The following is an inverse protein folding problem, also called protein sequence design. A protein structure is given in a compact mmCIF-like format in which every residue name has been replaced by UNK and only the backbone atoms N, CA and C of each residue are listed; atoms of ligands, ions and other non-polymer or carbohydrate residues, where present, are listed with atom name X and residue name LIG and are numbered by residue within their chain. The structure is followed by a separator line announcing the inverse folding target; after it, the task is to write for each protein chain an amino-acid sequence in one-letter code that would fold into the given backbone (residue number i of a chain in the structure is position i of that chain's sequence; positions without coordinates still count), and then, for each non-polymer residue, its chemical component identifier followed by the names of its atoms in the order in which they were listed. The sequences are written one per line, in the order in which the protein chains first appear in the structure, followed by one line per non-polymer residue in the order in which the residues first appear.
data_IF_240089039512
#
_entry.id   IF_240089039512
#
_cell.length_a   1.000
_cell.length_b   1.000
_cell.length_c   1.000
_cell.angle_alpha   90.00
_cell.angle_beta   90.00
_cell.angle_gamma   90.00
#
_symmetry.space_group_name_H-M   'P 1'
#
loop_
_entity.id
_entity.type
_entity.pdbx_description
1 polymer ?
#
# COMPACT_ATOMS: atom_id res chain seq x y z
N UNK A 1 13.42 57.96 -3.99
CA UNK A 1 13.08 57.11 -4.74
C UNK A 1 13.17 55.83 -4.41
N UNK A 2 11.95 55.13 -3.78
CA UNK A 2 12.29 53.73 -2.75
C UNK A 2 12.22 52.52 -4.10
N UNK A 3 13.34 51.72 -4.18
CA UNK A 3 13.41 50.63 -5.14
C UNK A 3 11.72 50.02 -5.18
N UNK A 4 11.01 50.03 -5.46
CA UNK A 4 9.97 48.56 -5.98
C UNK A 4 10.36 47.59 -5.66
N UNK A 5 10.42 46.63 -4.56
CA UNK A 5 10.96 45.70 -4.15
C UNK A 5 10.19 44.60 -5.01
N UNK A 6 10.73 43.47 -6.05
CA UNK A 6 10.06 42.82 -6.94
C UNK A 6 9.96 41.85 -5.68
N UNK A 7 8.78 41.68 -5.21
CA UNK A 7 8.28 40.29 -4.55
C UNK A 7 8.55 39.27 -5.60
N UNK A 8 9.06 38.03 -5.26
CA UNK A 8 8.45 36.87 -5.91
C UNK A 8 7.54 36.62 -6.20
N UNK A 9 6.77 36.37 -7.51
CA UNK A 9 5.85 35.79 -8.33
C UNK A 9 5.60 34.41 -8.04
N UNK A 10 4.73 34.03 -6.51
CA UNK A 10 4.34 32.40 -6.35
C UNK A 10 3.66 32.01 -7.56
N UNK A 11 4.61 31.19 -8.80
CA UNK A 11 4.24 30.60 -9.47
C UNK A 11 3.27 29.39 -8.77
N UNK A 12 2.07 29.52 -9.12
CA UNK A 12 1.18 28.40 -8.59
C UNK A 12 1.24 27.33 -9.23
N UNK A 13 1.35 25.84 -8.94
CA UNK A 13 2.28 24.95 -8.79
C UNK A 13 1.19 24.19 -9.77
N UNK A 14 1.86 23.44 -11.19
CA UNK A 14 1.45 22.53 -12.25
C UNK A 14 -0.32 21.93 -11.92
N UNK A 15 -1.30 21.75 -12.18
CA UNK A 15 -2.13 20.82 -11.72
C UNK A 15 -1.42 19.90 -12.58
N UNK A 16 -1.52 18.47 -11.91
CA UNK A 16 -1.56 17.03 -12.44
C UNK A 16 -2.07 16.27 -12.60
N UNK A 17 -2.20 16.59 -13.82
CA UNK A 17 -3.32 15.55 -14.84
C UNK A 17 -4.01 14.84 -14.09
N UNK A 18 -5.06 14.65 -13.59
CA UNK A 18 -5.85 13.26 -13.07
C UNK A 18 -5.61 11.70 -14.09
N UNK A 19 -6.00 12.57 -15.12
CA UNK A 19 -5.44 11.22 -16.74
C UNK A 19 -4.35 10.37 -16.15
N UNK A 20 -2.96 10.82 -15.95
CA UNK A 20 -1.79 10.38 -15.80
C UNK A 20 -1.61 9.94 -14.28
N UNK A 21 -2.34 10.64 -13.31
CA UNK A 21 -2.49 9.44 -12.02
C UNK A 21 -3.52 7.85 -12.33
N UNK A 22 -4.51 8.20 -12.93
CA UNK A 22 -5.14 7.58 -12.72
C UNK A 22 -4.52 6.29 -13.59
N UNK A 23 -4.18 6.59 -15.00
CA UNK A 23 -3.01 5.59 -16.06
C UNK A 23 -1.92 4.81 -14.57
N UNK A 24 -1.01 5.61 -14.53
CA UNK A 24 -0.23 4.73 -13.63
C UNK A 24 -0.34 4.72 -12.16
N UNK A 25 -1.39 4.67 -11.60
CA UNK A 25 -1.86 3.82 -10.73
C UNK A 25 -2.48 2.50 -11.24
N UNK A 26 -3.11 2.42 -12.71
CA UNK A 26 -3.84 1.06 -13.19
C UNK A 26 -2.41 0.72 -13.64
N UNK A 27 -1.73 1.24 -14.30
CA UNK A 27 -0.30 -0.10 -14.60
C UNK A 27 0.56 -0.27 -13.36
N UNK A 28 0.63 0.25 -12.16
CA UNK A 28 1.25 -0.12 -11.62
C UNK A 28 0.33 -1.46 -10.47
N UNK A 29 -0.83 -1.18 -10.41
CA UNK A 29 -1.53 -2.62 -10.16
C UNK A 29 -1.78 -3.12 -11.14
N UNK A 30 -1.85 -3.14 -12.19
CA UNK A 30 -1.79 -4.50 -13.15
C UNK A 30 -0.83 -5.57 -12.95
N UNK A 31 0.56 -4.57 -13.35
CA UNK A 31 1.51 -5.04 -13.41
C UNK A 31 2.08 -5.91 -11.89
N UNK A 32 1.65 -5.51 -11.07
CA UNK A 32 1.79 -6.14 -9.65
C UNK A 32 0.36 -7.32 -9.55
N UNK A 33 -0.52 -7.45 -10.23
CA UNK A 33 -1.33 -8.67 -10.15
C UNK A 33 -0.76 -9.45 -10.53
N UNK A 34 -0.45 -8.84 -12.01
CA UNK A 34 0.45 -9.73 -13.15
C UNK A 34 1.15 -10.63 -12.42
N UNK A 35 2.62 -10.31 -11.28
CA UNK A 35 3.19 -11.00 -11.06
C UNK A 35 2.63 -11.70 -9.76
N UNK A 36 1.97 -11.66 -8.83
CA UNK A 36 0.87 -12.13 -7.99
C UNK A 36 0.61 -14.10 -8.50
N UNK A 37 0.11 -13.00 -9.67
CA UNK A 37 -0.93 -14.41 -10.29
C UNK A 37 0.36 -15.63 -11.00
N UNK A 38 1.24 -14.83 -11.51
CA UNK A 38 2.26 -15.72 -12.15
C UNK A 38 3.17 -16.63 -11.20
N UNK A 39 3.59 -15.86 -10.18
CA UNK A 39 4.22 -16.49 -9.26
C UNK A 39 3.64 -17.59 -8.52
N UNK A 40 3.82 -18.65 -8.58
CA UNK A 40 3.24 -20.03 -7.78
C UNK A 40 3.22 -19.36 -6.51
N UNK A 41 2.74 -19.62 -5.11
CA UNK A 41 2.68 -19.85 -3.65
C UNK A 41 4.19 -20.69 -3.75
N UNK A 42 4.98 -20.20 -3.97
CA UNK A 42 6.48 -20.69 -4.13
C UNK A 42 7.10 -20.78 -2.97
N UNK A 43 7.04 -21.83 -1.87
CA UNK A 43 6.74 -21.70 -0.42
C UNK A 43 6.68 -21.52 1.08
N UNK A 44 5.98 -22.21 1.19
CA UNK A 44 5.39 -21.98 2.80
C UNK A 44 6.35 -21.02 3.92
N UNK A 45 7.28 -19.95 3.15
CA UNK A 45 8.03 -18.81 3.64
C UNK A 45 6.70 -17.65 4.61
N UNK A 46 7.42 -16.33 4.62
CA UNK A 46 6.54 -15.77 5.84
C UNK A 46 5.16 -15.81 5.41
N UNK A 47 4.77 -16.37 4.45
CA UNK A 47 3.49 -16.26 4.09
C UNK A 47 2.24 -16.95 5.01
N UNK A 48 3.01 -17.99 5.78
CA UNK A 48 2.64 -18.91 6.56
C UNK A 48 1.94 -17.59 7.98
N UNK A 49 3.54 -17.74 8.69
CA UNK A 49 3.73 -16.75 9.53
C UNK A 49 2.73 -15.26 9.55
N UNK A 50 2.32 -14.86 8.49
CA UNK A 50 1.50 -14.08 8.15
C UNK A 50 -0.46 -14.06 7.99
N UNK A 51 -0.37 -15.50 7.28
CA UNK A 51 -1.62 -16.03 7.68
C UNK A 51 -1.77 -16.32 9.34
N UNK A 52 -1.31 -17.02 10.52
CA UNK A 52 -1.45 -16.94 10.99
C UNK A 52 -1.40 -15.95 12.24
N UNK A 53 -0.77 -14.53 12.15
CA UNK A 53 -0.89 -13.63 12.62
C UNK A 53 -2.66 -12.83 11.99
N UNK A 54 -2.18 -12.69 10.92
CA UNK A 54 -3.79 -12.63 10.24
C UNK A 54 -4.98 -13.37 11.27
N UNK A 55 -4.92 -14.47 11.32
CA UNK A 55 -6.13 -15.21 12.29
C UNK A 55 -5.94 -15.03 13.60
N UNK A 56 -4.80 -14.48 14.17
CA UNK A 56 -4.69 -14.60 15.39
C UNK A 56 -5.55 -12.77 15.84
N UNK A 57 -4.88 -11.88 14.81
CA UNK A 57 -5.35 -10.27 15.09
C UNK A 57 -6.85 -10.30 14.58
N UNK A 58 -7.61 -11.31 14.04
CA UNK A 58 -8.81 -11.31 13.29
C UNK A 58 -9.54 -11.92 14.70
N UNK A 59 -9.11 -13.29 15.13
CA UNK A 59 -10.02 -13.77 16.16
C UNK A 59 -10.35 -13.06 17.35
N UNK A 60 -9.22 -12.85 17.62
CA UNK A 60 -8.85 -13.21 19.35
C UNK A 60 -8.13 -11.19 19.70
N UNK A 61 -8.18 -10.34 18.26
CA UNK A 61 -8.29 -8.84 18.31
C UNK A 61 -6.64 -8.03 17.80
N UNK A 62 -6.59 -7.65 17.49
CA UNK A 62 -5.19 -6.78 17.59
C UNK A 62 -4.34 -6.94 18.50
N UNK A 63 -5.01 -6.48 20.07
CA UNK A 63 -4.21 -6.40 20.61
C UNK A 63 -2.72 -7.70 21.40
N UNK A 64 -3.63 -8.93 21.03
CA UNK A 64 -3.10 -10.17 21.23
C UNK A 64 -2.10 -10.47 20.04
N UNK A 65 -1.98 -9.49 18.85
CA UNK A 65 -0.47 -9.96 17.95
C UNK A 65 0.74 -9.50 18.58
N UNK A 66 0.82 -8.70 19.44
CA UNK A 66 2.14 -8.02 19.90
C UNK A 66 2.36 -9.35 21.23
N UNK A 67 1.54 -9.92 21.70
CA UNK A 67 1.55 -11.01 22.70
C UNK A 67 2.40 -12.29 22.71
N UNK A 68 2.80 -12.24 21.23
CA UNK A 68 3.17 -14.13 20.25
C UNK A 68 4.64 -13.41 19.92
N UNK A 69 5.67 -14.27 19.76
CA UNK A 69 7.04 -14.02 19.25
C UNK A 69 7.19 -14.13 17.70
N UNK A 70 6.07 -13.97 17.01
CA UNK A 70 5.60 -14.08 15.48
C UNK A 70 6.09 -12.96 14.56
N UNK A 71 6.08 -12.95 13.54
CA UNK A 71 6.89 -11.98 12.46
C UNK A 71 5.84 -10.75 12.51
N UNK A 72 4.89 -10.85 13.00
CA UNK A 72 3.97 -9.73 12.99
C UNK A 72 4.67 -8.57 14.38
N UNK A 73 5.01 -9.22 15.32
CA UNK A 73 5.42 -9.04 16.38
C UNK A 73 6.59 -7.71 15.89
N UNK A 74 7.19 -7.82 15.13
CA UNK A 74 8.57 -6.90 14.51
C UNK A 74 7.75 -5.97 13.78
N UNK A 75 6.20 -5.51 13.67
CA UNK A 75 5.99 -4.31 12.71
C UNK A 75 5.39 -3.73 14.10
N UNK A 76 5.07 -2.18 13.59
CA UNK A 76 4.32 -1.17 14.26
C UNK A 76 2.99 -1.50 14.50
N UNK A 77 1.91 -0.96 15.35
CA UNK A 77 0.31 -1.86 15.64
C UNK A 77 -0.35 -1.41 14.10
N UNK A 78 0.30 -0.18 13.33
CA UNK A 78 -0.84 0.32 12.35
C UNK A 78 -0.48 -1.14 11.28
N UNK A 79 0.32 -1.78 11.34
CA UNK A 79 0.50 -2.97 10.44
C UNK A 79 -0.47 -4.01 10.35
N UNK A 80 -1.21 -4.06 11.87
CA UNK A 80 -2.57 -5.02 12.06
C UNK A 80 -3.99 -4.95 11.28
N UNK A 81 -3.96 -4.05 11.50
CA UNK A 81 -5.28 -3.32 10.43
C UNK A 81 -5.75 -4.08 9.23
N UNK A 82 -4.78 -3.58 8.10
CA UNK A 82 -4.48 -4.54 7.09
C UNK A 82 -4.79 -6.11 6.97
N UNK A 83 -4.09 -6.38 7.80
CA UNK A 83 -4.72 -8.34 8.00
C UNK A 83 -5.82 -8.10 9.41
N UNK A 84 -5.78 -7.53 9.44
CA UNK A 84 -6.98 -7.37 10.12
C UNK A 84 -8.75 -7.62 9.35
N UNK A 85 -8.43 -6.30 8.79
CA UNK A 85 -9.29 -6.64 7.43
C UNK A 85 -9.11 -7.20 6.51
N UNK A 86 -8.41 -8.10 6.11
CA UNK A 86 -7.97 -9.15 5.01
C UNK A 86 -8.58 -10.33 5.60
N UNK A 87 -8.62 -10.36 7.16
CA UNK A 87 -9.44 -11.62 7.62
C UNK A 87 -10.40 -11.42 8.35
N UNK A 88 -11.32 -10.43 8.13
CA UNK A 88 -12.33 -10.13 8.22
C UNK A 88 -12.95 -10.58 6.97
N UNK A 89 -12.42 -9.89 5.92
CA UNK A 89 -12.96 -10.19 4.39
C UNK A 89 -12.95 -11.93 4.03
N UNK A 90 -11.84 -12.24 4.76
CA UNK A 90 -11.92 -13.63 4.39
C UNK A 90 -13.09 -14.34 5.10
N UNK A 91 -13.46 -14.14 6.41
CA UNK A 91 -14.36 -14.74 7.33
C UNK A 91 -15.69 -14.57 7.04
N UNK A 92 -16.00 -13.22 6.13
CA UNK A 92 -17.34 -13.68 5.50
C UNK A 92 -17.60 -13.89 3.97
N UNK A 93 -16.44 -14.04 3.20
CA UNK A 93 -16.40 -14.33 1.77
C UNK A 93 -16.54 -16.07 1.47
N UNK A 94 -15.73 -16.54 2.87
CA UNK A 94 -14.78 -17.73 2.47
C UNK A 94 -14.76 -18.90 3.34
N UNK A 95 -14.33 -18.20 4.56
CA UNK A 95 -14.15 -19.06 5.60
C UNK A 95 -14.15 -18.49 7.05
N UNK A 96 -15.33 -19.22 7.48
CA UNK A 96 -15.98 -19.08 8.87
C UNK A 96 -14.96 -18.53 9.95
N UNK A 97 -14.58 -19.61 10.03
CA UNK A 97 -13.41 -20.28 11.44
C UNK A 97 -12.07 -19.93 10.74
N UNK A 98 -11.84 -19.67 9.68
CA UNK A 98 -10.19 -18.49 9.55
C UNK A 98 -9.15 -19.98 8.97
N UNK A 99 -9.40 -20.96 8.44
CA UNK A 99 -8.82 -21.55 7.41
C UNK A 99 -7.52 -21.07 6.80
N UNK A 100 -6.60 -21.33 7.54
CA UNK A 100 -5.27 -21.03 6.75
C UNK A 100 -4.89 -22.18 5.86
N UNK A 101 -3.88 -21.66 4.84
CA UNK A 101 -3.17 -22.30 3.95
C UNK A 101 -4.10 -22.38 2.59
N UNK A 102 -5.12 -21.32 2.48
CA UNK A 102 -6.15 -21.71 1.21
C UNK A 102 -5.22 -20.66 0.33
N UNK A 103 -5.94 -20.95 -0.71
CA UNK A 103 -5.09 -20.29 -2.00
C UNK A 103 -5.84 -18.46 -2.51
N UNK A 104 -7.24 -18.66 -1.69
CA UNK A 104 -8.15 -17.73 -1.46
C UNK A 104 -7.41 -16.40 -0.64
N UNK A 105 -7.52 -17.29 0.96
CA UNK A 105 -6.47 -16.20 1.69
C UNK A 105 -5.19 -15.59 0.85
N UNK A 106 -3.89 -16.88 0.65
CA UNK A 106 -2.84 -16.12 -0.24
C UNK A 106 -3.52 -15.18 -1.22
N UNK A 107 -4.51 -14.71 -2.07
CA UNK A 107 -4.56 -13.85 -2.73
C UNK A 107 -5.14 -13.19 -1.83
N UNK A 108 -5.90 -12.92 -0.89
CA UNK A 108 -6.34 -11.88 0.36
C UNK A 108 -5.03 -11.13 0.33
N UNK A 109 -4.30 -11.79 1.14
CA UNK A 109 -3.04 -11.29 1.88
C UNK A 109 -2.17 -10.59 1.04
N UNK A 110 -2.19 -10.79 0.10
CA UNK A 110 -1.48 -9.73 -1.50
C UNK A 110 -2.15 -8.98 -2.09
N UNK A 111 -3.16 -8.44 -1.95
CA UNK A 111 -4.13 -7.61 -2.28
C UNK A 111 -3.54 -6.34 -1.27
N UNK A 112 -3.38 -6.94 -0.32
CA UNK A 112 -3.19 -5.05 0.55
C UNK A 112 -2.03 -4.66 0.07
N UNK A 113 -0.87 -5.14 -0.07
CA UNK A 113 0.71 -4.88 -0.27
C UNK A 113 0.73 -4.25 -2.02
N UNK A 114 -0.57 -4.99 -2.71
CA UNK A 114 -0.59 -4.59 -4.24
C UNK A 114 -1.29 -2.78 -4.34
N UNK A 115 -2.10 -2.78 -3.50
CA UNK A 115 -3.14 -1.23 -3.17
C UNK A 115 -2.45 -0.70 -3.07
N UNK A 116 -1.23 -0.86 -1.92
CA UNK A 116 -0.17 -0.06 -1.31
C UNK A 116 0.83 0.36 -2.02
N UNK A 117 1.30 -0.46 -2.53
CA UNK A 117 2.89 -0.10 -3.53
C UNK A 117 2.31 0.84 -4.92
N UNK A 118 0.75 0.20 -5.38
CA UNK A 118 0.09 1.01 -6.00
C UNK A 118 0.04 2.60 -5.89
N UNK A 119 -0.33 2.95 -4.79
CA UNK A 119 -0.61 4.15 -3.66
C UNK A 119 0.94 4.78 -3.46
N UNK A 120 1.90 4.42 -3.33
CA UNK A 120 2.93 4.67 -3.19
C UNK A 120 3.76 5.25 -4.96
N UNK A 121 3.61 4.29 -5.56
CA UNK A 121 4.13 4.86 -7.13
C UNK A 121 3.61 5.96 -7.87
N UNK A 122 2.04 6.33 -7.32
CA UNK A 122 0.90 7.55 -7.66
C UNK A 122 1.79 8.83 -6.64
N UNK A 123 1.77 8.39 -5.24
CA UNK A 123 2.76 9.63 -4.37
C UNK A 123 3.93 10.04 -5.26
N UNK A 124 4.81 9.05 -5.54
CA UNK A 124 6.33 9.25 -6.28
C UNK A 124 5.72 10.19 -7.02
N UNK A 125 4.77 9.50 -8.03
CA UNK A 125 4.89 10.80 -8.98
C UNK A 125 4.40 11.86 -8.86
N UNK A 126 3.15 11.97 -8.07
CA UNK A 126 3.03 13.74 -7.64
C UNK A 126 3.75 14.13 -6.95
N UNK A 127 4.93 13.43 -6.32
CA UNK A 127 6.05 14.04 -5.97
C UNK A 127 6.87 14.80 -6.83
N UNK A 128 6.89 13.78 -7.36
CA UNK A 128 8.38 13.77 -8.56
C UNK A 128 7.85 15.07 -9.25
N UNK A 129 6.64 15.20 -9.51
CA UNK A 129 5.88 16.61 -10.83
C UNK A 129 6.09 17.41 -10.02
N UNK A 130 5.97 17.79 -8.52
CA UNK A 130 5.90 19.20 -7.55
C UNK A 130 7.26 19.84 -7.80
N UNK A 131 8.35 18.73 -7.35
CA UNK A 131 9.66 19.16 -7.74
C UNK A 131 9.95 19.40 -9.39
N UNK A 132 9.57 19.04 -10.49
CA UNK A 132 10.45 19.21 -11.62
C UNK A 132 9.67 20.78 -11.83
N UNK A 133 8.34 21.06 -11.62
CA UNK A 133 7.59 22.27 -11.94
C UNK A 133 8.26 23.66 -11.17
N UNK A 134 8.69 23.35 -9.78
CA UNK A 134 9.24 24.29 -9.28
C UNK A 134 10.55 24.25 -9.90
N UNK A 135 11.16 23.66 -10.01
CA UNK A 135 12.53 23.73 -10.61
C UNK A 135 12.50 24.68 -12.39
N UNK A 136 11.36 24.21 -13.27
CA UNK A 136 11.44 24.95 -14.44
C UNK A 136 11.28 26.17 -14.30
N UNK A 137 10.46 26.93 -13.23
CA UNK A 137 10.20 28.33 -13.01
C UNK A 137 11.21 29.27 -12.04
N UNK A 138 12.64 28.28 -11.95
CA UNK A 138 13.68 28.85 -11.52
C UNK A 138 14.68 29.42 -12.52
N UNK A 139 14.63 28.46 -13.95
CA UNK A 139 15.61 28.87 -14.76
C UNK A 139 14.99 29.80 -15.96
N UNK A 140 13.69 30.36 -16.38
CA UNK A 140 13.21 31.23 -17.16
C UNK A 140 12.40 32.71 -16.12
#
# INVERSE_FOLDING_TARGET
MIAESSRPKVVAPAAIPLRDVGMLGFVALLTRLAIVLATPSLQAGDMEGWQQTARRVTLDGIGTGYASLDPGSLYPPAFFYPLWATGQLYRVCCSPDFTTGTRMLDVLMRLAPILADSLVAVLVYALARTWTDSRQARWA
#
